data_IF_734975517454
#
_entry.id   IF_734975517454
#
_cell.length_a   1.000
_cell.length_b   1.000
_cell.length_c   1.000
_cell.angle_alpha   90.00
_cell.angle_beta   90.00
_cell.angle_gamma   90.00
#
_symmetry.space_group_name_H-M   'P 1'
#
loop_
_entity.id
_entity.type
_entity.pdbx_description
1 polymer ?
#
# COMPACT_ATOMS: atom_id res chain seq x y z
N UNK A 1 -6.93 -31.30 5.06
CA UNK A 1 -7.16 -29.76 5.15
C UNK A 1 -7.00 -29.36 3.81
N UNK A 2 -8.35 -28.24 3.55
CA UNK A 2 -8.69 -27.91 2.58
C UNK A 2 -7.57 -26.64 1.56
N UNK A 3 -7.06 -25.98 2.60
CA UNK A 3 -5.63 -25.06 2.07
C UNK A 3 -4.47 -25.41 3.12
N UNK A 4 -3.48 -24.90 2.33
CA UNK A 4 -2.42 -24.55 3.28
C UNK A 4 -1.46 -23.19 3.49
N UNK A 5 -1.45 -22.50 2.46
CA UNK A 5 -1.02 -21.60 2.11
C UNK A 5 -2.20 -20.02 1.97
N UNK A 6 -2.17 -19.35 2.79
CA UNK A 6 -2.89 -17.97 2.78
C UNK A 6 -2.24 -17.17 2.86
N UNK A 7 -2.40 -16.17 1.42
CA UNK A 7 -2.24 -14.93 1.03
C UNK A 7 -3.25 -13.85 1.15
N UNK A 8 -2.63 -12.75 2.07
CA UNK A 8 -3.37 -11.67 2.43
C UNK A 8 -3.08 -10.76 1.58
N UNK A 9 -4.32 -9.43 1.24
CA UNK A 9 -3.65 -8.35 1.17
C UNK A 9 -3.86 -7.76 2.44
N UNK A 10 -3.16 -6.27 1.96
CA UNK A 10 -2.86 -5.27 3.75
C UNK A 10 -3.67 -4.41 3.50
N UNK A 11 -3.81 -3.54 2.47
CA UNK A 11 -4.61 -2.09 2.31
C UNK A 11 -6.04 -2.59 2.47
N UNK A 12 -6.54 -1.89 3.46
CA UNK A 12 -8.00 -2.47 3.50
C UNK A 12 -8.63 -3.22 3.50
N UNK A 13 -7.62 -4.81 3.90
CA UNK A 13 -8.07 -6.06 4.09
C UNK A 13 -7.47 -6.08 5.48
N UNK A 14 -5.76 -5.99 5.93
CA UNK A 14 -6.13 -6.08 7.41
C UNK A 14 -5.59 -4.75 7.82
N UNK A 15 -4.98 -3.98 7.42
CA UNK A 15 -4.89 -2.58 7.81
C UNK A 15 -5.44 -1.29 6.95
N UNK A 16 -6.10 -0.48 8.19
CA UNK A 16 -7.53 1.03 7.40
C UNK A 16 -6.40 1.48 6.81
N UNK A 17 -6.45 1.06 5.26
CA UNK A 17 -5.59 2.10 4.62
C UNK A 17 -6.40 3.81 4.59
N UNK A 18 -7.54 3.69 4.46
CA UNK A 18 -8.64 4.92 4.00
C UNK A 18 -8.41 5.52 5.72
N UNK A 19 -8.28 5.37 6.77
CA UNK A 19 -7.89 6.23 8.00
C UNK A 19 -6.57 6.85 7.79
N UNK A 20 -6.02 5.65 7.62
CA UNK A 20 -4.47 6.45 7.53
C UNK A 20 -4.02 7.29 6.81
N UNK A 21 -4.50 7.35 5.26
CA UNK A 21 -4.73 8.57 4.34
C UNK A 21 -5.04 9.17 4.82
N UNK A 22 -6.39 9.61 5.33
CA UNK A 22 -7.07 10.67 5.90
C UNK A 22 -6.03 11.23 6.86
N UNK A 23 -5.50 11.01 7.99
CA UNK A 23 -4.53 11.49 8.67
C UNK A 23 -3.54 12.12 7.62
N UNK A 24 -2.33 11.47 6.72
CA UNK A 24 -0.98 11.95 6.61
C UNK A 24 -1.37 12.70 5.19
N UNK A 25 -2.54 12.53 4.74
CA UNK A 25 -2.71 14.04 3.85
C UNK A 25 -2.54 15.26 3.99
N UNK A 26 -3.27 15.60 4.84
CA UNK A 26 -3.53 17.00 5.88
C UNK A 26 -2.17 17.35 5.90
N UNK A 27 -1.08 16.52 6.28
CA UNK A 27 0.01 16.94 7.34
C UNK A 27 0.97 16.85 5.33
N UNK A 28 0.97 16.13 4.67
CA UNK A 28 1.91 16.54 3.76
C UNK A 28 1.26 17.70 3.17
N UNK A 29 0.41 18.35 2.91
CA UNK A 29 -0.02 19.23 2.10
C UNK A 29 0.29 20.71 3.21
N UNK A 30 0.22 20.61 4.71
CA UNK A 30 0.78 21.29 5.34
C UNK A 30 1.96 21.35 5.49
N UNK A 31 2.60 20.72 5.43
CA UNK A 31 4.31 20.62 5.44
C UNK A 31 4.43 21.23 4.29
N UNK A 32 3.97 21.29 2.82
CA UNK A 32 4.29 22.26 1.48
C UNK A 32 3.74 23.41 1.40
N UNK A 33 2.89 23.99 2.84
CA UNK A 33 2.27 25.22 2.98
C UNK A 33 0.75 25.24 1.93
N UNK A 34 -0.04 24.30 1.82
CA UNK A 34 -0.78 24.08 1.36
C UNK A 34 -2.25 23.62 2.65
N UNK A 35 -3.23 24.48 2.45
CA UNK A 35 -4.37 23.68 3.24
C UNK A 35 -4.89 22.97 2.57
N UNK A 36 -5.15 21.77 3.13
CA UNK A 36 -6.05 19.97 2.05
C UNK A 36 -7.63 20.68 2.67
N UNK A 37 -8.12 21.56 1.15
CA UNK A 37 -9.60 21.51 1.33
C UNK A 37 -10.42 20.40 0.86
N UNK A 38 -11.48 20.39 0.58
CA UNK A 38 -12.08 19.41 0.55
C UNK A 38 -12.26 19.42 -0.91
N UNK A 39 -12.11 20.40 -1.75
CA UNK A 39 -12.10 20.49 -3.40
C UNK A 39 -10.96 19.60 -3.72
N UNK A 40 -9.97 20.30 -2.89
CA UNK A 40 -8.43 19.55 -3.21
C UNK A 40 -7.96 18.28 -2.99
N UNK A 41 -8.47 17.59 -2.11
CA UNK A 41 -8.83 16.27 -1.50
C UNK A 41 -9.87 15.45 -3.03
N UNK A 42 -11.13 16.05 -3.17
CA UNK A 42 -11.48 15.06 -4.31
C UNK A 42 -10.96 15.25 -5.54
N UNK A 43 -10.15 16.24 -6.09
CA UNK A 43 -8.97 16.09 -7.37
C UNK A 43 -7.72 15.48 -6.76
N UNK A 44 -7.66 15.53 -5.77
CA UNK A 44 -6.17 14.42 -5.22
C UNK A 44 -6.68 13.02 -5.92
N UNK A 45 -7.91 12.66 -4.97
CA UNK A 45 -8.63 11.29 -4.91
C UNK A 45 -8.67 10.95 -6.29
N UNK A 46 -9.48 11.73 -7.31
CA UNK A 46 -9.25 11.54 -9.00
C UNK A 46 -8.46 11.01 -9.20
N UNK A 47 -7.37 11.93 -9.23
CA UNK A 47 -5.86 11.65 -10.29
C UNK A 47 -5.28 10.12 -9.64
N UNK A 48 -5.09 10.02 -8.28
CA UNK A 48 -4.34 9.09 -7.65
C UNK A 48 -5.25 8.10 -8.04
N UNK A 49 -6.72 8.22 -8.10
CA UNK A 49 -7.08 6.37 -8.27
C UNK A 49 -6.82 6.80 -9.94
N UNK A 50 -6.96 7.50 -10.99
CA UNK A 50 -6.88 7.22 -12.14
C UNK A 50 -5.06 6.62 -12.68
N UNK A 51 -4.64 7.00 -11.44
CA UNK A 51 -2.70 6.36 -11.74
C UNK A 51 -3.00 5.36 -11.36
N UNK A 52 -3.45 4.61 -9.89
CA UNK A 52 -3.21 3.37 -9.44
C UNK A 52 -3.83 2.42 -10.51
N UNK A 53 -5.25 2.65 -11.15
CA UNK A 53 -5.98 2.04 -12.14
C UNK A 53 -4.88 1.88 -13.26
N UNK A 54 -4.26 2.92 -14.09
CA UNK A 54 -3.08 2.86 -15.27
C UNK A 54 -1.96 1.80 -14.97
N UNK A 55 -1.38 1.78 -13.49
CA UNK A 55 -0.38 1.14 -12.99
C UNK A 55 -0.94 -0.12 -12.70
N UNK A 56 -2.11 -0.86 -12.35
CA UNK A 56 -2.64 -1.86 -11.93
C UNK A 56 -3.09 -2.46 -13.83
N UNK A 57 -3.22 -1.90 -14.49
CA UNK A 57 -3.40 -2.24 -16.06
C UNK A 57 -2.37 -2.21 -16.79
N UNK A 58 -0.90 -1.99 -16.24
CA UNK A 58 0.62 -2.23 -16.97
C UNK A 58 0.71 -0.92 -17.65
N UNK A 59 0.15 0.02 -17.89
CA UNK A 59 0.28 1.28 -18.79
C UNK A 59 1.08 2.37 -18.27
N UNK A 60 1.10 2.34 -16.77
CA UNK A 60 2.41 3.30 -16.45
C UNK A 60 3.47 2.62 -15.71
N UNK A 61 4.01 2.55 -14.72
CA UNK A 61 5.40 2.52 -14.06
C UNK A 61 5.39 3.19 -12.73
N UNK A 62 5.47 2.47 -11.41
CA UNK A 62 5.28 2.81 -10.43
C UNK A 62 5.44 4.16 -10.05
N UNK A 63 6.78 4.33 -10.66
CA UNK A 63 7.70 5.87 -10.25
C UNK A 63 6.31 7.21 -10.64
N UNK A 64 5.78 6.77 -11.98
CA UNK A 64 5.04 7.54 -12.76
C UNK A 64 3.72 8.09 -11.51
N UNK A 65 3.25 6.69 -11.07
CA UNK A 65 1.94 6.76 -9.93
C UNK A 65 3.09 8.19 -8.62
N UNK A 66 3.81 7.65 -7.99
CA UNK A 66 4.29 8.25 -6.76
C UNK A 66 4.71 9.75 -7.21
N UNK A 67 5.76 10.02 -8.35
CA UNK A 67 6.65 11.16 -8.67
C UNK A 67 5.03 12.32 -9.20
N UNK A 68 4.27 11.91 -9.55
CA UNK A 68 3.14 12.41 -10.23
C UNK A 68 2.35 12.98 -9.83
N UNK A 69 1.32 12.32 -8.79
CA UNK A 69 0.01 12.48 -8.24
C UNK A 69 -0.09 13.95 -7.44
N UNK A 70 0.96 14.37 -6.73
CA UNK A 70 0.93 15.52 -5.80
C UNK A 70 1.04 16.37 -7.18
N UNK A 71 2.15 16.29 -7.67
CA UNK A 71 2.49 17.22 -8.82
C UNK A 71 0.83 17.59 -9.50
N UNK A 72 0.16 16.64 -10.40
CA UNK A 72 -0.61 16.94 -11.04
C UNK A 72 -1.74 17.81 -10.34
N UNK A 73 -1.74 17.16 -9.33
CA UNK A 73 -3.18 17.73 -8.57
C UNK A 73 -3.18 19.37 -7.62
N UNK A 74 -1.72 19.58 -7.72
CA UNK A 74 -1.53 21.15 -7.92
C UNK A 74 -1.36 21.98 -9.07
N UNK A 75 -1.16 21.19 -10.29
CA UNK A 75 -1.34 21.97 -11.51
C UNK A 75 -2.85 21.96 -12.17
N UNK A 76 -3.28 21.06 -11.44
CA UNK A 76 -5.04 21.40 -11.45
C UNK A 76 -5.38 22.96 -11.41
N UNK A 77 -4.47 23.21 -9.88
CA UNK A 77 -4.97 24.35 -9.31
C UNK A 77 -4.13 25.94 -10.05
N UNK A 78 -3.75 25.67 -10.57
CA UNK A 78 -2.47 26.80 -11.26
C UNK A 78 -0.97 26.46 -10.39
N UNK A 79 -0.83 25.80 -9.62
CA UNK A 79 0.45 25.66 -8.63
C UNK A 79 1.63 24.80 -9.39
N UNK A 80 2.39 25.12 -9.03
CA UNK A 80 3.90 23.74 -9.53
C UNK A 80 4.22 22.75 -7.56
N UNK A 81 4.31 21.65 -8.27
CA UNK A 81 4.89 21.02 -6.97
C UNK A 81 5.77 19.87 -7.21
N UNK A 82 6.97 20.25 -6.58
CA UNK A 82 8.10 18.89 -6.52
C UNK A 82 7.33 17.44 -6.03
N UNK A 83 6.50 16.65 -7.31
CA UNK A 83 5.63 15.62 -7.00
C UNK A 83 6.63 14.73 -6.23
N UNK A 84 7.45 14.49 -6.27
CA UNK A 84 8.80 13.21 -5.85
C UNK A 84 8.99 14.07 -4.40
N UNK A 85 9.17 15.30 -3.76
CA UNK A 85 9.46 15.79 -2.51
C UNK A 85 8.33 15.30 -1.54
N UNK A 86 7.13 16.07 -2.56
CA UNK A 86 5.70 15.20 -1.55
C UNK A 86 5.57 14.11 -1.53
N UNK A 87 6.26 13.25 -2.44
CA UNK A 87 5.77 11.94 -2.14
C UNK A 87 6.51 11.03 -1.25
N UNK A 88 8.09 11.70 -1.22
CA UNK A 88 8.89 11.12 0.37
C UNK A 88 7.94 11.53 1.57
N UNK A 89 7.90 12.95 1.57
CA UNK A 89 7.26 13.00 2.85
C UNK A 89 5.68 12.44 2.99
N UNK A 90 5.27 12.57 2.29
CA UNK A 90 3.69 11.66 2.28
C UNK A 90 4.21 10.15 2.56
N UNK A 91 4.93 9.81 2.18
CA UNK A 91 5.23 7.97 2.58
C UNK A 91 5.61 8.49 4.21
N UNK A 92 6.42 9.12 4.42
CA UNK A 92 6.40 9.21 6.36
C UNK A 92 5.77 9.25 6.94
N UNK A 93 4.56 10.16 6.68
CA UNK A 93 3.27 10.37 7.50
C UNK A 93 2.25 8.85 7.37
N UNK A 94 2.12 8.58 5.92
CA UNK A 94 1.72 7.17 5.53
C UNK A 94 2.24 6.06 6.56
N UNK A 95 3.60 6.14 6.39
CA UNK A 95 4.40 4.76 7.26
C UNK A 95 4.17 4.87 8.35
N UNK A 96 3.23 6.16 9.39
CA UNK A 96 3.13 6.43 10.71
C UNK A 96 2.04 5.50 11.21
N UNK A 97 1.04 5.92 10.00
CA UNK A 97 -0.46 5.30 10.51
C UNK A 97 -0.36 3.45 9.69
N UNK A 98 -1.02 2.81 11.03
CA UNK A 98 -0.98 1.43 11.49
C UNK A 98 -2.38 0.96 12.04
N UNK A 99 -3.72 1.56 11.43
CA UNK A 99 -4.32 1.60 12.02
C UNK A 99 -5.08 -0.02 11.19
N UNK A 100 -5.31 -1.19 12.01
CA UNK A 100 -5.87 -2.27 11.70
C UNK A 100 -7.17 -2.20 11.28
N UNK A 101 -7.81 -2.75 10.74
CA UNK A 101 -8.98 -3.25 10.22
C UNK A 101 -9.65 -4.01 11.57
N UNK A 102 -11.13 -4.23 12.28
CA UNK A 102 -11.51 -4.73 13.69
C UNK A 102 -11.20 -6.06 13.26
N UNK A 103 -10.94 -6.57 14.06
CA UNK A 103 -10.46 -8.36 14.13
C UNK A 103 -9.30 -8.79 13.80
N UNK A 104 -8.53 -7.91 12.67
CA UNK A 104 -7.91 -8.55 11.84
C UNK A 104 -6.24 -9.03 11.91
N UNK A 105 -6.13 -7.91 13.34
CA UNK A 105 -5.00 -8.31 14.16
C UNK A 105 -4.82 -9.60 15.20
N UNK A 106 -5.77 -9.76 15.67
CA UNK A 106 -6.54 -11.33 16.51
C UNK A 106 -6.35 -12.33 15.35
N UNK A 107 -6.83 -11.88 14.36
CA UNK A 107 -7.53 -13.46 13.25
C UNK A 107 -5.57 -13.78 12.84
N UNK A 108 -5.06 -12.77 12.72
CA UNK A 108 -3.49 -13.39 12.18
C UNK A 108 -2.93 -13.61 13.25
N UNK A 109 -2.65 -13.23 14.38
CA UNK A 109 -2.41 -13.75 15.57
C UNK A 109 -3.21 -15.58 16.27
N UNK A 110 -4.06 -15.19 15.71
CA UNK A 110 -4.98 -16.59 15.91
C UNK A 110 -4.25 -17.52 14.98
N UNK A 111 -4.19 -17.35 13.33
CA UNK A 111 -4.30 -18.15 12.60
C UNK A 111 -2.49 -18.52 12.79
N UNK A 112 -2.06 -17.92 12.93
CA UNK A 112 -0.35 -18.28 12.81
C UNK A 112 0.03 -19.23 14.18
N UNK A 113 -0.64 -18.66 15.46
CA UNK A 113 -1.04 -19.90 16.66
C UNK A 113 -1.01 -21.06 16.59
N UNK A 114 -1.75 -21.68 15.21
CA UNK A 114 -2.53 -23.04 14.81
C UNK A 114 -1.01 -23.65 14.40
N UNK A 115 -0.16 -23.15 13.70
CA UNK A 115 1.05 -23.64 12.87
C UNK A 115 0.46 -24.56 11.98
N UNK A 116 -0.89 -24.52 11.52
CA UNK A 116 -1.29 -24.61 10.54
C UNK A 116 -1.40 -24.36 8.97
N UNK A 117 -1.12 -23.10 8.59
CA UNK A 117 -1.28 -22.57 7.82
C UNK A 117 -0.06 -21.46 7.68
N UNK A 118 0.71 -21.33 6.18
CA UNK A 118 1.83 -20.42 6.18
C UNK A 118 0.87 -19.14 5.38
N UNK A 119 1.49 -18.57 5.92
CA UNK A 119 1.07 -17.19 5.51
C UNK A 119 1.81 -16.27 4.67
N UNK A 120 1.36 -15.40 4.43
CA UNK A 120 1.89 -13.99 2.97
C UNK A 120 0.99 -13.08 2.90
N UNK A 121 1.71 -12.22 2.71
CA UNK A 121 1.40 -10.52 2.37
C UNK A 121 1.77 -10.47 1.17
N UNK A 122 0.43 -10.20 -0.02
CA UNK A 122 0.65 -9.53 -1.00
C UNK A 122 0.00 -8.37 -1.57
N UNK A 123 0.78 -7.61 -1.76
CA UNK A 123 0.33 -5.99 -1.99
C UNK A 123 1.02 -5.34 -3.34
N UNK A 124 0.58 -4.51 -3.29
CA UNK A 124 0.96 -3.40 -4.38
C UNK A 124 1.34 -2.18 -3.61
N UNK A 125 1.86 -1.90 -2.44
CA UNK A 125 2.80 -0.97 -2.02
C UNK A 125 3.86 -1.02 -1.66
N UNK A 126 4.33 -0.06 -1.42
CA UNK A 126 5.58 0.38 -1.36
C UNK A 126 6.40 -0.27 0.15
N UNK A 127 7.35 -1.35 -0.43
CA UNK A 127 7.69 -2.34 0.37
C UNK A 127 8.26 -1.85 1.74
N UNK A 128 9.33 -0.17 1.65
CA UNK A 128 9.88 0.21 3.31
C UNK A 128 8.46 0.76 4.18
N UNK A 129 7.38 0.93 3.77
CA UNK A 129 5.56 1.67 4.01
C UNK A 129 5.22 0.53 4.60
N UNK A 130 5.00 -0.57 3.74
CA UNK A 130 4.64 -1.39 4.47
C UNK A 130 4.36 -2.27 5.64
N UNK A 131 5.88 -2.76 5.43
CA UNK A 131 7.22 -3.19 6.52
C UNK A 131 6.73 -2.70 7.64
N UNK A 132 7.05 -1.21 7.54
CA UNK A 132 6.88 -0.67 8.76
C UNK A 132 5.73 -0.25 9.61
N UNK A 133 4.59 -0.22 8.72
CA UNK A 133 2.87 -0.90 8.95
C UNK A 133 2.63 -1.90 9.75
N UNK A 134 3.05 -3.18 9.20
CA UNK A 134 3.14 -4.29 9.86
C UNK A 134 3.49 -4.64 11.01
N UNK A 135 4.71 -4.06 11.03
CA UNK A 135 5.39 -3.94 12.64
C UNK A 135 4.90 -3.14 13.41
N UNK A 136 4.54 -1.76 13.12
CA UNK A 136 3.58 -1.00 13.90
C UNK A 136 2.66 -1.72 14.75
N UNK A 137 1.71 -2.09 13.53
CA UNK A 137 0.37 -2.93 13.79
C UNK A 137 1.24 -4.91 14.54
N UNK A 138 1.84 -4.76 14.37
CA UNK A 138 2.29 -5.72 15.27
C UNK A 138 1.97 -7.26 15.12
N UNK A 139 1.78 -7.10 13.62
CA UNK A 139 1.29 -8.06 12.34
C UNK A 139 2.80 -9.33 11.88
N UNK A 140 3.49 -8.30 11.62
CA UNK A 140 4.74 -8.64 11.06
C UNK A 140 5.41 -10.00 11.41
N UNK A 141 5.10 -10.75 12.05
CA UNK A 141 5.68 -12.17 12.51
C UNK A 141 4.57 -13.43 12.50
N UNK A 142 3.74 -12.68 12.03
CA UNK A 142 2.56 -13.91 11.78
C UNK A 142 2.91 -13.96 10.34
N UNK A 143 3.78 -13.41 9.15
CA UNK A 143 3.62 -13.70 7.98
C UNK A 143 5.07 -14.40 7.49
N UNK A 144 5.49 -15.48 6.36
CA UNK A 144 6.39 -15.91 6.29
C UNK A 144 7.02 -14.94 5.42
N UNK A 145 6.65 -13.84 4.85
CA UNK A 145 7.09 -13.21 3.73
C UNK A 145 6.00 -12.19 3.30
N UNK A 146 6.27 -11.10 2.71
CA UNK A 146 5.83 -10.03 1.87
C UNK A 146 6.12 -9.96 1.02
N UNK A 147 5.53 -9.99 -0.55
CA UNK A 147 5.59 -9.84 -1.42
C UNK A 147 5.15 -8.42 -2.21
N UNK A 148 6.22 -7.85 -3.08
CA UNK A 148 5.08 -6.51 -3.03
C UNK A 148 5.63 -6.33 -4.40
N UNK A 149 4.91 -5.38 -4.81
CA UNK A 149 4.90 -5.14 -6.95
C UNK A 149 6.35 -4.41 -7.29
N UNK A 150 6.64 -3.68 -5.88
CA UNK A 150 8.20 -3.10 -6.80
C UNK A 150 9.15 -4.13 -6.28
N UNK A 151 9.58 -4.83 -5.58
CA UNK A 151 10.43 -5.82 -5.41
C UNK A 151 10.87 -6.86 -6.57
N UNK A 152 9.00 -6.89 -6.77
CA UNK A 152 9.11 -8.31 -7.96
C UNK A 152 8.71 -7.59 -9.21
N UNK A 153 8.61 -6.17 -9.62
CA UNK A 153 8.71 -5.62 -10.83
C UNK A 153 7.40 -5.79 -11.49
N UNK A 154 6.46 -6.52 -10.74
CA UNK A 154 5.14 -6.35 -11.51
C UNK A 154 4.19 -6.17 -10.28
N UNK A 155 3.08 -5.92 -10.90
CA UNK A 155 2.04 -5.68 -9.90
C UNK A 155 0.35 -6.59 -9.86
N UNK A 156 -0.07 -6.88 -8.72
CA UNK A 156 -1.54 -7.32 -9.07
C UNK A 156 -2.37 -6.68 -9.59
N UNK A 157 -3.30 -7.39 -10.68
CA UNK A 157 -3.46 -9.14 -10.51
C UNK A 157 -2.70 -9.47 -11.96
N UNK A 158 -1.27 -8.90 -12.46
CA UNK A 158 -0.75 -9.67 -13.19
C UNK A 158 -0.43 -11.01 -13.11
N UNK A 159 -0.35 -11.98 -14.05
CA UNK A 159 0.25 -13.19 -14.02
C UNK A 159 1.16 -13.29 -14.02
N UNK A 160 2.43 -12.47 -13.79
CA UNK A 160 3.89 -12.26 -13.76
C UNK A 160 3.91 -12.44 -11.98
N UNK A 161 3.11 -11.20 -11.21
CA UNK A 161 3.05 -11.18 -10.16
C UNK A 161 3.06 -12.27 -9.44
N UNK A 162 1.60 -13.41 -9.69
CA UNK A 162 0.87 -14.18 -9.09
C UNK A 162 2.09 -15.59 -9.41
N UNK A 163 3.08 -15.59 -10.56
CA UNK A 163 3.57 -17.14 -11.06
C UNK A 163 5.05 -16.40 -10.18
N UNK A 164 5.60 -15.17 -9.90
CA UNK A 164 6.57 -14.74 -9.10
C UNK A 164 6.55 -15.60 -7.45
N UNK A 165 5.10 -15.18 -6.88
CA UNK A 165 4.98 -15.37 -5.70
C UNK A 165 4.83 -16.46 -5.40
N UNK A 166 4.12 -17.60 -6.53
CA UNK A 166 4.17 -19.13 -6.27
C UNK A 166 5.46 -19.55 -6.70
N UNK A 167 6.00 -19.61 -7.45
CA UNK A 167 7.57 -20.00 -7.72
C UNK A 167 8.57 -20.05 -6.29
N UNK A 168 8.03 -19.29 -5.65
CA UNK A 168 8.84 -18.62 -3.79
C UNK A 168 8.16 -18.72 -2.98
N UNK A 169 7.22 -19.74 -3.05
CA UNK A 169 6.55 -20.35 -2.16
C UNK A 169 6.69 -21.65 -1.84
N UNK A 170 7.72 -22.30 -0.96
CA UNK A 170 8.05 -23.63 -1.40
C UNK A 170 6.87 -25.00 -0.71
N UNK A 171 6.85 -25.79 -2.00
CA UNK A 171 5.60 -26.78 -1.86
C UNK A 171 4.10 -26.11 -2.07
N UNK A 172 4.19 -25.10 -2.46
CA UNK A 172 3.37 -24.71 -3.54
C UNK A 172 2.90 -25.24 -5.15
N UNK A 173 1.80 -26.14 -5.09
CA UNK A 173 1.82 -26.94 -6.37
C UNK A 173 0.54 -26.92 -6.98
#
# INVERSE_FOLDING_TARGET
>A
MKYRFLLFDLDNTLLDFDANEAQALPRVFATHGVTLTPEIRAVFDEINHGLWQDYEAGKVAIETVLNTRFAKTMQYFGREADGAAWERDYRVFLGDGHEPIPGAVELCHTLAATHTYEMYVVTNGVAATQEKRMRDAGIEDCFRAVFNSESIGAQKPSAAFFDYVFAHIDGFD
#
